data_IF_814387135222
#
_entry.id   IF_814387135222
#
_cell.length_a   1.000
_cell.length_b   1.000
_cell.length_c   1.000
_cell.angle_alpha   90.00
_cell.angle_beta   90.00
_cell.angle_gamma   90.00
#
_symmetry.space_group_name_H-M   'P 1'
#
loop_
_entity.id
_entity.type
_entity.pdbx_description
1 polymer ?
#
# COMPACT_ATOMS: atom_id res chain seq x y z
N UNK A 1 -1.03 -16.88 11.20
CA UNK A 1 -1.35 -15.45 10.73
C UNK A 1 -2.32 -15.00 9.40
N UNK A 2 -1.53 -14.61 8.03
CA UNK A 2 -2.39 -14.59 6.76
C UNK A 2 -3.35 -15.33 6.72
N UNK A 3 -2.71 -16.76 6.61
CA UNK A 3 -4.19 -17.76 6.22
C UNK A 3 -5.34 -17.79 7.42
N UNK A 4 -4.68 -17.96 8.71
CA UNK A 4 -5.83 -17.49 10.20
C UNK A 4 -7.01 -16.63 9.57
N UNK A 5 -6.60 -15.27 9.47
CA UNK A 5 -7.20 -14.19 8.89
C UNK A 5 -8.45 -14.54 7.63
N UNK A 6 -7.74 -15.02 7.13
CA UNK A 6 -8.35 -15.23 5.27
C UNK A 6 -9.44 -16.18 6.23
N UNK A 7 -9.46 -17.08 6.94
CA UNK A 7 -10.34 -18.22 7.25
C UNK A 7 -11.22 -18.21 8.48
N UNK A 8 -10.71 -16.88 8.74
CA UNK A 8 -11.94 -16.10 10.23
C UNK A 8 -11.95 -16.87 11.22
N UNK A 9 -10.05 -17.47 11.71
CA UNK A 9 -9.53 -18.10 12.93
C UNK A 9 -8.35 -17.30 13.47
N UNK A 10 -8.17 -16.26 13.27
CA UNK A 10 -7.28 -15.22 13.72
C UNK A 10 -7.46 -15.47 15.27
N UNK A 11 -5.82 -15.65 15.81
CA UNK A 11 -6.60 -15.91 17.55
C UNK A 11 -5.20 -14.56 18.23
N UNK A 12 -5.65 -14.56 19.40
CA UNK A 12 -5.02 -13.50 20.55
C UNK A 12 -3.41 -13.92 20.34
N UNK A 13 -3.04 -15.11 19.85
CA UNK A 13 -1.77 -15.75 19.60
C UNK A 13 -1.41 -14.92 18.51
N UNK A 14 -1.91 -15.03 17.17
CA UNK A 14 -1.51 -14.68 16.04
C UNK A 14 -1.50 -12.93 16.08
N UNK A 15 -2.11 -12.41 16.86
CA UNK A 15 -1.75 -11.14 17.43
C UNK A 15 -0.63 -10.72 17.86
N UNK A 16 -0.80 -11.25 18.66
CA UNK A 16 0.58 -11.02 19.63
C UNK A 16 2.33 -11.25 18.86
N UNK A 17 2.26 -12.62 17.93
CA UNK A 17 3.10 -12.83 16.85
C UNK A 17 3.44 -11.98 16.32
N UNK A 18 2.25 -11.07 15.54
CA UNK A 18 2.45 -10.06 14.12
C UNK A 18 3.37 -8.91 15.39
N UNK A 19 2.83 -8.58 16.32
CA UNK A 19 3.08 -7.65 17.12
C UNK A 19 4.57 -7.88 17.43
N UNK A 20 5.40 -8.75 17.70
CA UNK A 20 6.37 -9.40 18.35
C UNK A 20 7.72 -9.69 17.16
N UNK A 21 6.98 -9.64 16.02
CA UNK A 21 8.05 -9.80 14.69
C UNK A 21 8.99 -8.39 14.68
N UNK A 22 9.49 -8.60 13.97
CA UNK A 22 10.85 -7.82 13.08
C UNK A 22 10.00 -7.30 12.31
N UNK A 23 10.39 -5.97 11.12
CA UNK A 23 9.70 -5.07 10.15
C UNK A 23 9.62 -6.32 8.87
N UNK A 24 10.76 -6.92 8.68
CA UNK A 24 10.48 -8.09 7.27
C UNK A 24 9.65 -9.01 8.19
N UNK A 25 9.40 -9.96 8.74
CA UNK A 25 8.31 -10.50 9.07
C UNK A 25 7.07 -9.74 8.77
N UNK A 26 6.84 -8.54 9.50
CA UNK A 26 5.75 -7.99 9.22
C UNK A 26 5.34 -7.56 7.96
N UNK A 27 5.91 -7.22 6.84
CA UNK A 27 6.28 -6.99 5.79
C UNK A 27 5.59 -8.61 4.61
N UNK A 28 6.40 -9.70 4.97
CA UNK A 28 6.25 -10.62 4.39
C UNK A 28 4.56 -11.20 4.81
N UNK A 29 4.20 -11.35 5.61
CA UNK A 29 2.89 -11.35 6.25
C UNK A 29 1.72 -10.25 5.64
N UNK A 30 1.81 -8.99 5.53
CA UNK A 30 1.32 -8.39 4.64
C UNK A 30 1.37 -8.37 2.96
N UNK A 31 2.35 -8.74 2.36
CA UNK A 31 2.94 -9.30 1.24
C UNK A 31 1.57 -10.58 0.95
N UNK A 32 1.71 -11.58 1.82
CA UNK A 32 1.04 -12.45 1.49
C UNK A 32 -0.70 -12.45 1.08
N UNK A 33 -0.94 -11.18 2.26
CA UNK A 33 -2.44 -10.73 2.08
C UNK A 33 -2.73 -9.46 0.58
N UNK A 34 -1.91 -9.03 0.27
CA UNK A 34 -1.54 -8.69 -1.33
C UNK A 34 -1.49 -9.65 -2.45
N UNK A 35 -0.94 -10.67 -1.95
CA UNK A 35 -0.98 -11.65 -3.25
C UNK A 35 -2.34 -12.27 -3.25
N UNK A 36 -2.96 -12.62 -2.10
CA UNK A 36 -4.40 -13.15 -1.84
C UNK A 36 -5.65 -12.25 -1.80
N UNK A 37 -5.35 -10.86 -2.31
CA UNK A 37 -6.37 -9.76 -1.92
C UNK A 37 -7.67 -10.24 -2.60
N UNK A 38 -8.32 -10.63 -3.59
CA UNK A 38 -9.38 -11.38 -3.99
C UNK A 38 -9.99 -12.14 -3.32
N UNK A 39 -9.47 -12.98 -2.31
CA UNK A 39 -10.24 -13.60 -0.77
C UNK A 39 -9.95 -13.15 0.16
N UNK A 40 -9.50 -11.68 0.08
CA UNK A 40 -10.13 -10.98 1.28
C UNK A 40 -11.18 -10.12 1.43
N UNK A 41 -12.44 -9.48 2.67
CA UNK A 41 -13.25 -8.86 2.34
C UNK A 41 -12.90 -7.54 3.10
N UNK A 42 -13.57 -6.37 2.50
CA UNK A 42 -13.55 -5.12 3.50
C UNK A 42 -14.01 -5.21 4.74
N UNK A 43 -14.69 -6.34 5.56
CA UNK A 43 -14.56 -6.42 7.12
C UNK A 43 -13.41 -6.99 7.79
N UNK A 44 -12.66 -8.24 6.30
CA UNK A 44 -11.53 -8.86 7.41
C UNK A 44 -10.13 -7.52 7.36
N UNK A 45 -10.61 -6.88 5.86
CA UNK A 45 -9.13 -5.97 6.25
C UNK A 45 -9.62 -5.05 7.09
N UNK A 46 -10.21 -4.21 7.26
CA UNK A 46 -11.19 -3.40 8.83
C UNK A 46 -10.49 -4.07 9.77
N UNK A 47 -11.03 -5.32 10.12
CA UNK A 47 -10.28 -6.08 11.38
C UNK A 47 -8.77 -6.23 11.91
N UNK A 48 -7.93 -6.22 10.36
CA UNK A 48 -6.72 -6.98 10.33
C UNK A 48 -5.91 -5.88 10.75
N UNK A 49 -6.60 -4.40 10.23
CA UNK A 49 -5.94 -2.83 10.64
C UNK A 49 -6.37 -2.70 12.16
N UNK A 50 -7.09 -3.42 12.43
CA UNK A 50 -7.79 -2.57 14.04
C UNK A 50 -6.81 -3.29 15.27
N UNK A 51 -6.78 -4.86 15.07
CA UNK A 51 -6.35 -6.27 15.47
C UNK A 51 -4.30 -5.50 15.40
N UNK A 52 -3.73 -5.51 14.25
CA UNK A 52 -2.54 -5.27 14.25
C UNK A 52 -2.13 -3.77 14.21
N UNK A 53 -2.75 -3.04 14.07
CA UNK A 53 -2.61 -1.63 14.34
C UNK A 53 -2.04 -1.02 13.07
N UNK A 54 -2.38 -1.10 12.25
CA UNK A 54 -1.29 -1.05 10.87
C UNK A 54 -1.28 0.48 10.40
N UNK A 55 -2.65 1.37 10.87
CA UNK A 55 -3.15 2.28 10.18
C UNK A 55 -2.10 3.35 10.88
N UNK A 56 -1.30 2.68 12.33
CA UNK A 56 -0.56 3.36 12.65
C UNK A 56 0.73 2.89 12.87
N UNK A 57 1.16 2.19 12.02
CA UNK A 57 2.78 1.68 11.75
C UNK A 57 3.27 3.23 11.39
N UNK A 58 4.87 2.77 11.91
CA UNK A 58 5.76 4.20 11.40
C UNK A 58 7.12 3.49 10.33
N UNK A 59 6.97 2.20 10.58
CA UNK A 59 8.28 1.91 9.60
C UNK A 59 7.60 1.72 8.35
N UNK A 60 8.58 2.86 7.66
CA UNK A 60 8.16 2.35 5.76
C UNK A 60 8.03 1.01 4.90
N UNK A 61 8.96 0.21 5.32
CA UNK A 61 8.93 -0.85 4.93
C UNK A 61 7.55 -2.23 5.24
N UNK A 62 6.77 -1.99 6.39
CA UNK A 62 5.32 -2.06 7.10
C UNK A 62 4.22 -1.46 6.18
N UNK A 63 4.31 0.30 6.22
CA UNK A 63 3.83 0.85 6.24
C UNK A 63 3.66 0.40 4.00
N UNK A 64 3.92 0.62 3.78
CA UNK A 64 4.50 0.40 2.29
C UNK A 64 3.55 -0.86 1.54
N UNK A 65 3.79 -1.95 2.85
CA UNK A 65 3.35 -3.06 2.35
C UNK A 65 1.87 -2.89 2.39
N UNK A 66 1.25 -2.38 3.99
CA UNK A 66 -0.10 -2.16 4.11
C UNK A 66 -0.69 -1.49 3.18
N UNK A 67 -0.28 -0.15 2.69
CA UNK A 67 -1.18 0.67 1.88
C UNK A 67 -1.45 0.29 0.67
N UNK A 68 -0.53 -0.81 -0.28
CA UNK A 68 -0.97 -1.80 -0.87
C UNK A 68 -1.90 -2.51 -0.80
N UNK A 69 -2.44 -3.45 0.45
CA UNK A 69 -3.18 -4.01 0.85
C UNK A 69 -4.75 -2.96 0.73
N UNK A 70 -4.70 -2.27 1.62
CA UNK A 70 -5.71 -1.48 1.46
C UNK A 70 -6.12 -0.72 0.63
N UNK A 71 -5.22 -0.33 -0.33
CA UNK A 71 -5.64 0.51 -1.76
C UNK A 71 -6.91 -0.87 -2.45
N UNK A 72 -6.20 -1.92 -2.61
CA UNK A 72 -6.44 -3.02 -3.31
C UNK A 72 -7.70 -3.17 -3.05
N UNK A 73 -8.02 -3.88 -1.43
CA UNK A 73 -8.97 -3.92 -0.98
C UNK A 73 -10.13 -2.86 -1.11
N UNK A 74 -9.55 -1.35 -1.37
CA UNK A 74 -10.69 -0.37 -1.58
C UNK A 74 -11.40 -0.67 -0.09
N UNK A 75 -10.59 -0.58 0.84
CA UNK A 75 -11.03 -0.25 2.29
C UNK A 75 -11.23 0.68 2.92
N UNK A 76 -10.25 1.69 2.53
CA UNK A 76 -10.09 3.42 2.76
C UNK A 76 -11.61 4.53 1.56
N UNK A 77 -12.16 4.82 2.35
CA UNK A 77 -13.37 5.56 1.44
C UNK A 77 -12.83 6.54 0.95
N UNK A 78 -11.60 7.35 1.41
CA UNK A 78 -11.36 8.40 1.03
C UNK A 78 -10.24 8.31 0.38
N UNK A 79 -9.70 8.79 -1.19
CA UNK A 79 -8.94 8.79 -2.36
C UNK A 79 -7.31 8.67 -1.46
N UNK A 80 -7.04 7.72 -1.49
CA UNK A 80 -5.22 8.06 -1.13
C UNK A 80 -4.82 8.60 -0.24
N UNK A 81 -5.39 9.67 0.71
CA UNK A 81 -4.47 9.94 1.78
C UNK A 81 -3.50 9.54 2.56
N UNK A 82 -3.46 8.51 2.77
CA UNK A 82 -2.25 7.83 3.71
C UNK A 82 -0.89 7.65 2.66
N UNK A 83 -1.00 7.30 1.13
CA UNK A 83 -0.36 7.14 0.24
C UNK A 83 0.31 8.35 -0.43
N UNK A 84 -0.75 9.40 -0.34
CA UNK A 84 -0.02 11.00 -0.58
C UNK A 84 1.15 11.17 0.19
N UNK A 85 0.70 11.34 1.76
CA UNK A 85 1.80 11.46 2.80
C UNK A 85 2.72 10.82 2.60
N UNK A 86 2.72 9.25 2.30
CA UNK A 86 4.06 8.94 2.68
C UNK A 86 4.87 9.16 1.20
N UNK A 87 4.11 9.17 0.17
CA UNK A 87 5.12 9.28 -1.19
C UNK A 87 5.40 10.60 -1.23
N UNK A 88 4.93 11.50 -0.56
CA UNK A 88 5.56 13.10 -0.27
C UNK A 88 6.64 13.30 0.48
N UNK A 89 6.89 12.01 1.68
CA UNK A 89 8.10 11.89 2.51
C UNK A 89 9.17 11.28 2.13
N UNK A 90 8.75 9.71 1.22
CA UNK A 90 9.77 9.11 1.21
C UNK A 90 10.57 9.35 -0.31
N UNK A 91 11.32 9.07 -0.51
CA UNK A 91 11.91 9.47 -2.12
C UNK A 91 12.03 8.09 -3.04
N UNK A 92 12.59 6.86 -1.87
CA UNK A 92 12.98 5.39 -2.34
C UNK A 92 12.18 4.82 -3.10
N UNK A 93 12.83 4.69 -4.76
CA UNK A 93 11.94 4.02 -5.97
C UNK A 93 10.89 2.81 -5.46
N UNK A 94 12.04 1.62 -4.28
CA UNK A 94 11.39 0.82 -4.32
C UNK A 94 10.62 0.60 -2.83
N UNK A 95 10.23 1.88 -2.29
CA UNK A 95 9.18 2.12 -1.22
C UNK A 95 7.83 2.79 -1.61
N UNK A 96 8.41 3.40 -2.89
CA UNK A 96 6.88 4.80 -3.73
C UNK A 96 6.60 3.68 -5.00
N UNK A 97 7.00 2.84 -5.76
CA UNK A 97 6.87 2.57 -6.89
C UNK A 97 5.43 1.55 -6.54
N UNK A 98 5.47 0.29 -5.53
CA UNK A 98 4.67 -0.62 -5.22
C UNK A 98 3.31 0.30 -5.02
N UNK A 99 3.39 1.21 -4.19
CA UNK A 99 2.37 2.07 -3.74
C UNK A 99 1.74 2.73 -4.98
N UNK A 100 2.47 3.51 -5.83
CA UNK A 100 1.57 4.32 -7.09
C UNK A 100 1.21 2.68 -8.12
N UNK A 101 1.61 1.53 -8.00
CA UNK A 101 1.22 0.62 -8.85
C UNK A 101 -0.15 0.40 -8.28
N UNK A 102 -0.29 -0.23 -6.56
CA UNK A 102 -1.72 -0.36 -5.56
C UNK A 102 -2.35 0.87 -6.28
N UNK A 103 -1.92 2.19 -6.10
CA UNK A 103 -3.42 3.35 -6.63
C UNK A 103 -3.86 3.31 -8.13
N UNK A 104 -2.49 3.25 -9.16
CA UNK A 104 -3.14 3.35 -10.73
C UNK A 104 -3.67 1.98 -10.79
N UNK A 105 -3.81 0.56 -10.38
CA UNK A 105 -5.00 -0.24 -10.33
C UNK A 105 -6.38 0.19 -9.89
N UNK A 106 -6.14 0.82 -9.19
CA UNK A 106 -7.84 1.26 -8.45
C UNK A 106 -7.89 2.65 -8.57
N UNK A 107 -8.03 3.36 -9.13
CA UNK A 107 -7.80 4.78 -9.64
C UNK A 107 -6.53 5.63 -10.10
N UNK A 108 -6.59 5.57 -11.39
CA UNK A 108 -5.18 5.86 -12.55
C UNK A 108 -4.78 7.46 -12.45
N UNK A 109 -6.18 8.27 -12.09
CA UNK A 109 -6.78 9.57 -12.37
C UNK A 109 -6.07 10.66 -11.03
N UNK A 110 -6.33 9.61 -10.23
CA UNK A 110 -5.97 10.30 -8.79
C UNK A 110 -5.03 9.72 -8.72
N UNK A 111 -4.14 8.98 -8.88
CA UNK A 111 -2.25 8.58 -8.36
C UNK A 111 -1.80 9.13 -9.53
N UNK A 112 -2.71 9.84 -10.56
CA UNK A 112 -1.72 10.64 -11.25
C UNK A 112 -1.32 12.35 -10.84
N UNK A 113 -2.53 12.70 -10.08
CA UNK A 113 -2.43 13.83 -9.44
C UNK A 113 -1.53 13.64 -8.60
N UNK A 114 -1.41 13.02 -7.52
CA UNK A 114 -0.83 12.38 -6.40
C UNK A 114 0.68 12.64 -6.50
N UNK A 115 0.75 12.11 -8.21
CA UNK A 115 2.40 12.01 -8.73
C UNK A 115 2.33 13.61 -9.03
N UNK A 116 1.84 14.23 -9.95
CA UNK A 116 1.97 15.57 -9.92
C UNK A 116 2.46 16.52 -8.90
N UNK A 117 1.93 16.30 -7.75
CA UNK A 117 2.32 17.13 -6.47
C UNK A 117 3.45 16.67 -6.33
N UNK A 118 4.38 15.85 -6.15
CA UNK A 118 5.46 15.25 -5.63
C UNK A 118 6.51 15.61 -6.88
N UNK A 119 6.19 15.51 -8.24
CA UNK A 119 7.24 15.40 -9.10
C UNK A 119 8.45 15.95 -9.06
N UNK A 120 8.63 17.19 -8.57
CA UNK A 120 10.01 17.96 -8.30
C UNK A 120 10.68 17.55 -6.65
N UNK A 121 9.94 16.73 -6.07
CA UNK A 121 10.94 16.01 -4.72
C UNK A 121 11.77 14.93 -5.23
N UNK A 122 11.00 13.82 -6.51
CA UNK A 122 12.17 13.07 -7.01
C UNK A 122 13.07 12.58 -7.45
N UNK A 123 13.66 12.32 -7.48
CA UNK A 123 15.78 12.00 -8.28
C UNK A 123 15.00 11.66 -9.60
N UNK A 124 15.26 12.36 -10.97
CA UNK A 124 15.53 11.93 -12.09
C UNK A 124 14.91 10.54 -12.63
N UNK A 125 15.51 9.96 -12.21
CA UNK A 125 15.74 8.52 -12.26
C UNK A 125 14.21 7.68 -11.72
N UNK A 126 14.04 8.30 -10.64
CA UNK A 126 12.52 7.74 -9.96
C UNK A 126 11.63 8.25 -10.58
N UNK A 127 11.17 9.22 -11.34
CA UNK A 127 10.48 10.32 -11.81
C UNK A 127 10.21 9.80 -13.24
N UNK A 128 11.50 8.96 -13.96
CA UNK A 128 11.47 8.40 -15.35
C UNK A 128 10.68 6.94 -14.83
N UNK A 129 10.94 6.37 -14.07
CA UNK A 129 10.13 5.32 -13.62
C UNK A 129 9.20 5.26 -13.55
N UNK A 130 9.00 6.35 -12.36
CA UNK A 130 7.27 6.20 -12.15
C UNK A 130 6.51 6.72 -13.06
N UNK A 131 6.79 7.36 -14.09
CA UNK A 131 5.99 7.95 -15.77
C UNK A 131 5.82 7.01 -16.43
N UNK A 132 6.75 5.98 -16.23
CA UNK A 132 6.85 4.88 -17.14
C UNK A 132 5.79 3.59 -16.55
N UNK A 133 5.62 3.72 -15.49
CA UNK A 133 4.37 2.66 -14.53
C UNK A 133 3.02 3.17 -15.07
N UNK A 134 2.86 4.72 -15.12
CA UNK A 134 1.67 5.25 -15.96
C UNK A 134 1.49 5.51 -17.12
N UNK A 135 2.49 4.24 -17.93
CA UNK A 135 2.16 4.34 -19.61
C UNK A 135 2.44 5.44 -20.13
N UNK A 136 2.20 5.58 -21.61
CA UNK A 136 2.98 6.85 -22.44
C UNK A 136 2.32 7.88 -21.84
N UNK A 137 3.26 9.19 -22.22
CA UNK A 137 2.83 10.25 -21.61
C UNK A 137 2.10 11.17 -22.34
N UNK A 138 1.87 10.71 -23.70
CA UNK A 138 0.50 11.27 -24.64
C UNK A 138 -0.76 11.35 -23.89
N UNK A 139 -0.82 9.84 -23.00
CA UNK A 139 -2.45 9.24 -22.91
C UNK A 139 -2.12 10.09 -21.66
N UNK A 140 -1.83 10.40 -20.66
CA UNK A 140 -1.49 10.88 -19.23
C UNK A 140 -2.14 12.21 -19.73
N UNK A 141 -1.44 13.28 -20.10
CA UNK A 141 -1.64 14.37 -21.12
C UNK A 141 -3.30 15.01 -21.09
N UNK A 142 -3.92 13.81 -21.31
CA UNK A 142 -5.54 13.79 -21.97
C UNK A 142 -6.35 13.11 -20.92
N UNK A 143 -5.87 12.82 -19.46
CA UNK A 143 -6.60 12.35 -18.73
C UNK A 143 -7.10 13.86 -17.47
#
# INVERSE_FOLDING_TARGET
>A
IAHHYMEGKETQADIAAFKSYDSMLKSIVLTEFNRNIGQTSKEMIAKLDSDLNLAKETNVAVTMCWLQVAVKSKYHTSPFVAEDKLVGRVGRTAYILPVYRAMITVDKQQAWKIFQKHIDFYHPITKGILESAFGNAKELISM
#
